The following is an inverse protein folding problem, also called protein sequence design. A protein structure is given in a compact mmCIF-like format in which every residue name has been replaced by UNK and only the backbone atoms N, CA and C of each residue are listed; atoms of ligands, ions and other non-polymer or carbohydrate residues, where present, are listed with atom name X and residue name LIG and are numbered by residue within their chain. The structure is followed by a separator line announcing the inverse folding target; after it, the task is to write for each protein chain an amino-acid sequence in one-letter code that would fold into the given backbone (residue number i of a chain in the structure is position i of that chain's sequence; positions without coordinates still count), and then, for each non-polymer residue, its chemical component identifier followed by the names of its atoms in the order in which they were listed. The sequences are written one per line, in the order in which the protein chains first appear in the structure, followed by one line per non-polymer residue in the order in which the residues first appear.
data_IF_725442865615
#
_entry.id   IF_725442865615
#
_cell.length_a   1.000
_cell.length_b   1.000
_cell.length_c   1.000
_cell.angle_alpha   90.00
_cell.angle_beta   90.00
_cell.angle_gamma   90.00
#
_symmetry.space_group_name_H-M   'P 1'
#
loop_
_entity.id
_entity.type
_entity.pdbx_description
1 polymer ?
#
# COMPACT_ATOMS: atom_id res chain seq x y z
N UNK A 1 -13.09 -9.41 4.02
CA UNK A 1 -12.02 -8.76 3.73
C UNK A 1 -11.85 -7.52 3.90
N UNK A 2 -10.18 -7.35 4.32
CA UNK A 2 -9.72 -6.09 5.07
C UNK A 2 -8.48 -5.60 3.92
N UNK A 3 -8.68 -4.49 3.47
CA UNK A 3 -7.81 -3.61 2.35
C UNK A 3 -6.99 -2.80 2.77
N UNK A 4 -5.32 -3.47 2.63
CA UNK A 4 -4.63 -2.86 3.92
C UNK A 4 -3.73 -2.08 2.40
N UNK A 5 -3.38 -1.08 2.24
CA UNK A 5 -2.29 -0.41 1.58
C UNK A 5 -1.04 -0.78 1.67
N UNK A 6 -0.18 -0.71 1.06
CA UNK A 6 1.72 -0.69 1.11
C UNK A 6 2.04 0.07 0.25
N UNK A 7 3.28 1.21 1.02
CA UNK A 7 3.66 1.89 0.08
C UNK A 7 5.10 2.41 0.79
N UNK A 8 6.17 2.51 -0.16
CA UNK A 8 7.53 3.61 0.14
C UNK A 8 6.90 4.77 -0.22
N UNK A 9 6.96 6.22 0.53
CA UNK A 9 6.90 7.20 -0.07
C UNK A 9 8.21 8.38 0.23
N UNK A 10 8.75 9.12 -0.22
CA UNK A 10 9.18 10.16 0.60
C UNK A 10 8.59 11.16 1.50
N UNK A 11 9.13 12.18 2.01
CA UNK A 11 8.50 12.68 3.19
C UNK A 11 7.75 14.13 2.32
N UNK A 12 7.91 14.29 0.99
CA UNK A 12 7.24 15.21 -0.28
C UNK A 12 5.73 14.30 -1.03
N UNK A 13 5.69 12.90 -0.51
CA UNK A 13 4.84 12.30 -0.78
C UNK A 13 5.00 11.45 -2.40
N UNK A 14 6.26 11.72 -3.01
CA UNK A 14 6.78 11.81 -3.71
C UNK A 14 7.00 9.51 -3.69
N UNK A 15 6.21 8.82 -4.65
CA UNK A 15 6.71 7.30 -4.82
C UNK A 15 7.04 6.57 -6.16
N UNK A 16 7.42 7.56 -6.96
CA UNK A 16 7.76 7.42 -8.50
C UNK A 16 8.28 8.51 -9.38
N UNK A 17 9.02 8.46 -10.48
CA UNK A 17 9.72 9.09 -11.26
C UNK A 17 9.67 8.28 -12.57
N UNK A 18 9.40 8.41 -13.56
CA UNK A 18 9.57 7.55 -14.58
C UNK A 18 9.15 6.34 -14.90
N UNK A 19 8.05 5.88 -14.38
CA UNK A 19 7.96 4.48 -13.58
C UNK A 19 9.01 3.43 -12.96
N UNK A 20 9.75 4.28 -12.35
CA UNK A 20 10.41 3.58 -11.45
C UNK A 20 10.80 3.85 -10.16
N UNK A 21 11.29 2.77 -9.25
CA UNK A 21 11.83 3.31 -7.71
C UNK A 21 12.82 4.65 -7.85
N UNK A 22 12.97 5.60 -6.75
CA UNK A 22 13.64 6.51 -6.76
C UNK A 22 15.10 6.00 -5.85
N UNK A 23 14.76 5.26 -4.90
CA UNK A 23 15.55 5.18 -3.95
C UNK A 23 15.75 3.43 -3.84
N UNK A 24 16.70 2.55 -2.80
CA UNK A 24 17.36 1.31 -2.99
C UNK A 24 17.08 1.37 -1.47
N UNK A 25 15.97 1.03 -0.73
CA UNK A 25 15.79 0.37 0.63
C UNK A 25 15.83 -1.30 1.09
N UNK A 26 16.85 -2.40 1.64
CA UNK A 26 16.50 -3.68 1.82
C UNK A 26 15.87 -4.06 2.58
N UNK A 27 15.34 -3.08 3.80
CA UNK A 27 15.00 -3.68 4.99
C UNK A 27 13.18 -3.14 4.59
N UNK A 28 13.04 -2.18 3.35
CA UNK A 28 11.51 -1.94 3.13
C UNK A 28 11.02 -3.70 2.43
N UNK A 29 11.91 -3.77 1.38
CA UNK A 29 11.85 -5.08 0.60
C UNK A 29 11.53 -6.17 1.38
N UNK A 30 12.19 -6.57 2.69
CA UNK A 30 12.34 -7.60 3.44
C UNK A 30 10.79 -7.09 4.59
N UNK A 31 10.44 -6.07 4.80
CA UNK A 31 9.06 -6.04 5.55
C UNK A 31 7.88 -6.10 4.44
N UNK A 32 7.86 -6.09 3.59
CA UNK A 32 6.82 -5.96 2.37
C UNK A 32 6.34 -7.33 2.19
N UNK A 33 7.83 -8.33 1.55
CA UNK A 33 7.70 -9.83 1.96
C UNK A 33 6.95 -10.33 3.39
N UNK A 34 7.90 -9.79 4.02
CA UNK A 34 6.98 -10.02 5.67
C UNK A 34 5.55 -10.28 6.18
N UNK A 35 4.92 -9.23 5.27
CA UNK A 35 3.49 -8.50 5.42
C UNK A 35 2.81 -9.37 4.33
N UNK A 36 3.15 -9.37 3.46
CA UNK A 36 2.37 -9.73 1.90
C UNK A 36 2.37 -11.28 1.86
N UNK A 37 3.46 -12.53 2.24
CA UNK A 37 3.55 -13.67 1.99
C UNK A 37 2.34 -14.25 2.61
N UNK A 38 1.72 -15.06 1.70
CA UNK A 38 0.41 -16.01 2.54
C UNK A 38 -1.02 -15.08 2.22
N UNK A 39 -0.58 -13.75 1.93
CA UNK A 39 -1.69 -13.10 1.03
C UNK A 39 -2.03 -13.16 -0.19
N UNK A 40 -3.50 -12.16 -0.44
CA UNK A 40 -3.47 -11.82 -1.86
C UNK A 40 -2.73 -9.84 -2.27
N UNK A 41 -2.62 -9.75 -2.90
CA UNK A 41 -1.61 -8.85 -3.42
C UNK A 41 -2.47 -8.17 -4.82
N UNK A 42 -2.59 -7.06 -4.97
CA UNK A 42 -3.57 -6.55 -5.57
C UNK A 42 -2.93 -5.27 -6.59
N UNK A 43 -2.82 -4.43 -7.67
CA UNK A 43 -1.64 -3.99 -8.45
C UNK A 43 -2.42 -3.95 -9.38
N UNK A 44 -1.95 -2.37 -10.06
CA UNK A 44 -2.24 -1.97 -11.79
C UNK A 44 -0.66 -2.81 -12.72
N UNK A 45 -1.49 -2.85 -13.51
CA UNK A 45 -0.37 -3.38 -14.69
C UNK A 45 0.85 -2.59 -14.76
N UNK A 46 1.50 -1.51 -14.55
CA UNK A 46 2.43 -0.58 -14.39
C UNK A 46 3.13 -1.54 -13.71
N UNK A 47 2.70 -1.32 -12.57
CA UNK A 47 3.82 -1.70 -11.05
C UNK A 47 3.43 -3.54 -11.26
N UNK A 48 3.02 -4.23 -11.98
CA UNK A 48 3.16 -5.93 -11.97
C UNK A 48 4.87 -5.79 -13.07
N UNK A 49 4.57 -4.84 -14.41
CA UNK A 49 5.74 -4.78 -15.50
C UNK A 49 7.00 -4.46 -14.48
N UNK A 50 7.12 -3.31 -13.46
CA UNK A 50 8.42 -3.35 -12.73
C UNK A 50 8.39 -4.01 -11.86
N UNK A 51 7.98 -5.41 -11.39
CA UNK A 51 8.78 -6.14 -10.59
C UNK A 51 8.70 -7.67 -10.90
N UNK A 52 8.48 -7.54 -12.89
CA UNK A 52 8.90 -8.22 -13.89
C UNK A 52 8.27 -9.56 -13.82
N UNK A 53 7.66 -10.38 -12.66
CA UNK A 53 6.98 -11.42 -12.33
C UNK A 53 5.88 -11.39 -11.14
N UNK A 54 4.58 -12.73 -10.87
CA UNK A 54 4.45 -12.44 -10.10
C UNK A 54 5.01 -13.06 -8.63
N UNK A 55 4.71 -12.60 -7.51
CA UNK A 55 5.57 -12.78 -6.45
C UNK A 55 4.70 -14.28 -5.77
N UNK A 56 5.82 -15.38 -5.44
CA UNK A 56 6.01 -16.50 -5.30
C UNK A 56 4.89 -16.45 -3.60
N UNK A 57 4.12 -17.31 -2.96
CA UNK A 57 3.13 -17.48 -1.81
C UNK A 57 2.47 -16.52 -2.06
N UNK A 58 2.04 -15.80 -2.71
CA UNK A 58 0.96 -14.71 -2.29
C UNK A 58 -0.22 -15.02 -4.20
N UNK A 59 -1.40 -14.71 -3.70
CA UNK A 59 -2.50 -14.38 -4.68
C UNK A 59 -2.38 -13.36 -5.78
N UNK A 60 -1.39 -13.31 -6.63
CA UNK A 60 -1.41 -11.85 -7.00
C UNK A 60 -2.73 -11.50 -8.24
N UNK A 61 -3.45 -10.22 -8.30
CA UNK A 61 -4.60 -9.53 -9.23
C UNK A 61 -3.94 -8.20 -9.26
N UNK A 62 -4.14 -8.57 -11.08
CA UNK A 62 -3.54 -7.20 -11.76
C UNK A 62 -4.71 -6.16 -12.42
N UNK A 63 -5.18 -5.44 -12.05
CA UNK A 63 -5.94 -4.73 -12.95
C UNK A 63 -5.48 -4.11 -14.06
N UNK A 64 -6.05 -4.29 -15.07
CA UNK A 64 -5.41 -3.85 -17.32
C UNK A 64 -6.76 -3.80 -17.30
N UNK A 65 -7.01 -2.17 -18.08
CA UNK A 65 -7.78 -1.96 -18.91
C UNK A 65 -7.83 -2.83 -20.16
N UNK A 66 -6.51 -3.20 -20.91
CA UNK A 66 -6.45 -3.87 -21.93
C UNK A 66 -6.86 -5.51 -21.98
N UNK A 67 -7.84 -5.92 -22.56
CA UNK A 67 -8.14 -7.35 -22.19
C UNK A 67 -7.02 -8.31 -23.27
N UNK A 68 -5.87 -7.52 -23.83
CA UNK A 68 -5.02 -8.45 -24.06
C UNK A 68 -3.83 -8.35 -23.48
N UNK A 69 -3.80 -7.89 -22.78
CA UNK A 69 -2.97 -8.34 -21.38
C UNK A 69 -2.58 -9.44 -20.63
N UNK A 70 -1.55 -10.10 -20.59
CA UNK A 70 -1.12 -11.36 -19.96
C UNK A 70 -0.28 -11.41 -18.42
N UNK A 71 -0.31 -11.70 -17.49
CA UNK A 71 0.13 -11.62 -16.73
C UNK A 71 0.69 -13.18 -15.82
N UNK A 72 1.42 -13.52 -16.65
CA UNK A 72 1.75 -14.81 -16.21
C UNK A 72 1.86 -15.33 -14.48
N UNK A 73 1.25 -16.42 -13.98
CA UNK A 73 1.32 -16.80 -12.43
C UNK A 73 0.45 -15.59 -11.97
N UNK A 74 -0.30 -14.85 -12.21
CA UNK A 74 -1.68 -13.72 -11.49
C UNK A 74 -2.79 -13.58 -12.75
N UNK A 75 -3.53 -13.55 -12.00
CA UNK A 75 -4.93 -12.71 -12.33
C UNK A 75 -5.02 -11.94 -12.96
N UNK A 76 -5.70 -11.66 -14.14
CA UNK A 76 -6.24 -9.95 -14.49
C UNK A 76 -7.31 -9.73 -14.46
N UNK A 77 -7.91 -8.61 -14.42
CA UNK A 77 -9.38 -8.07 -14.21
C UNK A 77 -9.46 -6.94 -15.04
N UNK A 78 -9.97 -6.39 -15.52
CA UNK A 78 -10.42 -4.93 -16.24
C UNK A 78 -10.75 -3.95 -15.48
N UNK A 79 -11.27 -3.74 -14.18
CA UNK A 79 -11.98 -3.29 -13.24
C UNK A 79 -11.57 -2.98 -11.32
N UNK A 80 -11.37 -2.00 -10.73
CA UNK A 80 -11.72 -2.37 -9.16
C UNK A 80 -12.79 -2.74 -9.06
N UNK A 81 -14.12 -3.08 -9.46
CA UNK A 81 -15.10 -3.47 -9.32
C UNK A 81 -14.93 -5.35 -9.31
N UNK A 82 -14.45 -5.61 -10.54
CA UNK A 82 -14.65 -6.84 -10.85
C UNK A 82 -13.20 -7.67 -9.77
N UNK A 83 -12.24 -6.96 -9.50
CA UNK A 83 -11.09 -7.12 -8.43
C UNK A 83 -11.84 -6.80 -7.00
N UNK A 84 -12.44 -6.52 -6.88
CA UNK A 84 -13.37 -6.79 -5.25
C UNK A 84 -13.72 -7.86 -5.34
N UNK A 85 -14.86 -8.40 -6.46
CA UNK A 85 -15.54 -9.29 -6.83
C UNK A 85 -14.83 -10.40 -6.22
N UNK A 86 -14.09 -10.86 -6.90
CA UNK A 86 -13.52 -11.72 -7.21
C UNK A 86 -12.48 -12.23 -6.15
N UNK A 87 -12.19 -10.77 -4.96
CA UNK A 87 -11.16 -11.19 -3.96
C UNK A 87 -12.42 -11.15 -2.54
N UNK A 88 -13.22 -11.20 -2.50
CA UNK A 88 -13.94 -11.46 -1.43
C UNK A 88 -13.86 -11.85 -0.16
N UNK A 89 -13.25 -13.33 -0.99
CA UNK A 89 -13.22 -14.37 -0.16
C UNK A 89 -11.89 -14.61 0.69
N UNK A 90 -11.36 -13.70 -0.03
CA UNK A 90 -10.23 -13.18 0.83
C UNK A 90 -10.12 -12.59 2.03
N UNK A 91 -9.49 -13.35 3.12
CA UNK A 91 -9.06 -12.54 4.68
C UNK A 91 -8.55 -11.03 4.52
N UNK A 92 -7.29 -11.07 4.00
CA UNK A 92 -6.62 -9.67 4.02
C UNK A 92 -6.23 -9.51 1.98
N UNK A 93 -6.30 -7.75 1.84
CA UNK A 93 -5.65 -7.77 0.24
C UNK A 93 -4.85 -6.92 0.47
N UNK A 94 -3.88 -7.22 0.08
CA UNK A 94 -2.77 -5.92 0.14
C UNK A 94 -2.74 -5.29 -1.43
N UNK A 95 -3.00 -4.06 -1.11
CA UNK A 95 -2.85 -2.87 -2.10
C UNK A 95 -1.28 -2.05 -2.88
N UNK A 96 -1.27 -2.65 -4.05
CA UNK A 96 0.15 -2.42 -3.60
C UNK A 96 0.51 -1.23 -5.30
N UNK A 97 -0.08 -0.47 -5.43
CA UNK A 97 -0.07 0.92 -6.50
C UNK A 97 -0.32 0.00 -7.65
N UNK A 98 -0.41 1.27 -8.80
CA UNK A 98 0.42 2.44 -8.57
C UNK A 98 -0.56 3.57 -8.19
N UNK A 99 0.31 4.46 -8.40
CA UNK A 99 -0.53 6.24 -7.61
C UNK A 99 -2.07 6.03 -7.87
N UNK A 100 -2.47 5.93 -9.52
CA UNK A 100 -4.04 5.96 -9.85
C UNK A 100 -5.00 4.81 -9.27
N UNK A 101 -4.11 3.50 -8.40
CA UNK A 101 -4.86 2.42 -7.69
C UNK A 101 -4.76 2.82 -6.14
N UNK A 102 -3.83 3.86 -5.86
CA UNK A 102 -3.39 4.40 -4.21
C UNK A 102 -4.40 4.53 -3.65
N UNK A 103 -4.92 6.17 -5.01
CA UNK A 103 -5.87 6.94 -4.79
C UNK A 103 -7.41 6.34 -5.11
N UNK A 104 -7.85 5.68 -5.90
CA UNK A 104 -8.80 4.59 -5.68
C UNK A 104 -8.95 4.17 -4.11
N UNK A 105 -8.45 3.74 -3.56
CA UNK A 105 -8.21 2.66 -2.23
C UNK A 105 -8.26 3.75 -1.05
N UNK A 106 -7.61 4.88 -0.90
CA UNK A 106 -7.33 5.70 -0.12
C UNK A 106 -8.50 5.90 1.26
N UNK A 107 -9.78 6.03 0.36
CA UNK A 107 -10.71 6.11 1.38
C UNK A 107 -11.58 4.39 1.58
N UNK A 108 -10.85 3.54 0.71
CA UNK A 108 -11.46 2.41 0.97
C UNK A 108 -10.80 1.31 1.93
N UNK A 109 -9.11 1.44 2.28
CA UNK A 109 -8.69 1.09 2.66
C UNK A 109 -9.14 1.22 4.33
N UNK A 110 -8.97 0.15 5.37
CA UNK A 110 -9.20 -0.20 6.91
C UNK A 110 -7.36 0.26 7.18
N UNK A 111 -6.26 -0.19 6.89
CA UNK A 111 -5.01 -0.06 7.01
C UNK A 111 -4.04 0.54 6.31
N UNK A 112 -3.11 1.22 6.79
CA UNK A 112 -2.08 1.86 5.47
C UNK A 112 -0.55 1.35 6.66
N UNK A 113 0.39 0.59 5.49
CA UNK A 113 1.38 0.34 5.93
C UNK A 113 2.49 1.42 5.28
N UNK A 114 2.91 2.11 5.27
CA UNK A 114 3.62 3.19 4.71
C UNK A 114 5.27 3.07 5.59
N UNK A 115 6.38 3.18 4.43
CA UNK A 115 7.74 3.16 4.65
C UNK A 115 7.49 4.82 3.93
N UNK A 116 8.21 5.65 5.62
CA UNK A 116 8.34 6.98 5.08
C UNK A 116 9.87 6.98 5.00
N UNK A 117 10.68 7.43 3.20
CA UNK A 117 11.69 7.62 3.51
C UNK A 117 12.39 9.08 3.61
N UNK A 118 13.25 9.21 4.35
CA UNK A 118 13.33 10.77 4.81
C UNK A 118 14.59 11.43 3.58
N UNK A 119 13.64 11.89 2.94
CA UNK A 119 14.09 12.25 1.37
C UNK A 119 13.26 13.22 0.43
N UNK A 120 13.38 14.34 -0.24
CA UNK A 120 12.40 14.85 -0.58
C UNK A 120 12.78 14.97 -2.38
N UNK A 121 12.99 13.90 -2.86
CA UNK A 121 13.58 14.08 -4.31
C UNK A 121 12.27 14.88 -5.32
N UNK A 122 12.38 14.84 -6.51
CA UNK A 122 11.72 14.91 -7.71
C UNK A 122 10.87 13.78 -8.22
N UNK A 123 9.73 14.25 -8.40
CA UNK A 123 8.95 13.10 -9.50
C UNK A 123 7.92 13.33 -9.49
N UNK A 124 7.15 12.52 -10.43
CA UNK A 124 5.54 12.10 -11.19
C UNK A 124 4.96 11.84 -10.27
N UNK A 125 4.82 11.04 -9.55
CA UNK A 125 3.82 10.08 -8.90
C UNK A 125 4.07 10.18 -7.58
N UNK A 126 2.32 10.49 -6.79
CA UNK A 126 2.60 10.58 -5.37
C UNK A 126 1.06 10.01 -4.90
N UNK A 127 1.44 9.56 -3.17
CA UNK A 127 0.36 9.26 -2.58
C UNK A 127 -0.23 10.06 -2.06
N UNK A 128 -1.92 10.22 -1.30
CA UNK A 128 -2.80 11.73 -0.91
C UNK A 128 -2.11 11.61 0.14
N UNK A 129 -2.27 12.84 0.59
CA UNK A 129 -1.63 13.38 2.18
C UNK A 129 -2.68 12.20 2.59
N UNK A 130 -1.94 12.15 4.11
CA UNK A 130 -2.21 11.36 5.41
C UNK A 130 -3.65 12.29 5.81
N UNK A 131 -4.39 12.40 6.37
CA UNK A 131 -4.98 12.80 7.08
C UNK A 131 -5.13 12.73 8.47
N UNK A 132 -4.94 13.53 9.20
CA UNK A 132 -4.26 13.41 10.83
C UNK A 132 -5.94 12.73 11.33
N UNK A 133 -7.45 13.81 10.60
CA UNK A 133 -8.35 13.13 11.54
C UNK A 133 -9.23 12.25 10.56
N UNK A 134 -8.76 11.60 10.02
CA UNK A 134 -9.28 10.02 9.23
C UNK A 134 -8.05 8.79 9.59
N UNK A 135 -7.29 9.35 9.49
CA UNK A 135 -5.90 8.03 9.88
C UNK A 135 -5.33 8.02 11.07
N UNK A 136 -5.24 7.52 12.00
CA UNK A 136 -4.82 7.06 13.49
C UNK A 136 -3.51 6.65 12.99
N UNK A 137 -2.54 7.09 13.50
CA UNK A 137 -0.78 6.49 13.49
C UNK A 137 -0.80 5.38 15.15
N UNK A 138 -1.00 3.96 14.69
CA UNK A 138 -1.05 3.02 15.68
C UNK A 138 0.29 2.84 15.71
N UNK A 139 1.33 2.66 14.89
CA UNK A 139 3.02 2.14 14.91
C UNK A 139 3.96 3.04 14.86
N UNK A 140 4.90 3.07 15.02
CA UNK A 140 5.90 3.93 14.43
C UNK A 140 7.80 3.00 14.60
N UNK A 141 8.13 2.97 13.74
CA UNK A 141 9.55 2.29 14.01
C UNK A 141 11.06 3.21 13.08
N UNK A 142 12.05 4.43 13.68
CA UNK A 142 12.92 4.53 13.08
C UNK A 142 13.58 4.14 12.74
N UNK A 143 14.56 4.32 11.45
CA UNK A 143 15.86 3.30 11.59
C UNK A 143 17.00 4.55 10.50
N UNK A 144 18.14 3.73 10.39
CA UNK A 144 18.86 5.09 9.93
C UNK A 144 19.60 4.28 8.69
N UNK A 145 19.82 4.82 7.81
CA UNK A 145 21.00 4.56 6.56
C UNK A 145 21.72 3.56 6.89
N UNK A 146 22.05 2.67 5.79
CA UNK A 146 23.37 2.04 6.20
C UNK A 146 23.72 1.60 4.55
N UNK A 147 24.52 0.26 4.52
CA UNK A 147 25.02 -0.15 3.29
C UNK A 147 23.69 -0.86 2.65
N UNK A 148 22.72 -1.38 3.17
CA UNK A 148 21.82 -1.83 2.30
C UNK A 148 20.64 -0.80 2.32
N UNK A 149 20.61 0.07 2.89
CA UNK A 149 19.66 1.14 2.89
C UNK A 149 20.20 2.87 2.93
N UNK A 150 19.62 3.08 1.69
CA UNK A 150 20.19 4.58 0.94
C UNK A 150 19.93 5.62 1.78
N UNK A 151 18.71 6.06 2.23
CA UNK A 151 18.58 6.90 3.00
C UNK A 151 17.82 6.20 4.62
N UNK A 152 17.65 7.26 6.03
CA UNK A 152 16.76 6.88 6.62
C UNK A 152 15.31 6.70 6.61
N UNK A 153 14.59 5.88 7.43
CA UNK A 153 13.36 5.82 7.03
C UNK A 153 12.51 5.70 8.31
N UNK A 154 11.68 5.26 8.11
CA UNK A 154 10.54 5.44 9.73
C UNK A 154 9.30 4.33 8.69
N UNK A 155 8.95 2.95 9.62
CA UNK A 155 7.82 2.72 9.14
C UNK A 155 6.77 3.17 10.31
N UNK A 156 5.49 3.40 9.29
CA UNK A 156 4.51 4.08 9.91
C UNK A 156 3.25 3.16 9.67
N UNK A 157 2.84 3.15 10.62
CA UNK A 157 1.39 1.84 10.50
C UNK A 157 0.23 3.03 10.96
N UNK A 158 -0.87 2.86 9.76
CA UNK A 158 -1.98 3.70 10.28
C UNK A 158 -2.99 2.41 10.46
N UNK A 159 -4.04 3.00 10.95
CA UNK A 159 -5.66 2.61 10.92
C UNK A 159 -6.46 3.71 10.78
N UNK A 160 -7.54 3.22 9.69
CA UNK A 160 -8.66 3.83 9.36
C UNK A 160 -9.91 3.67 9.19
N UNK A 161 -10.96 4.29 9.48
CA UNK A 161 -11.61 4.95 10.04
C UNK A 161 -10.81 5.19 11.42
N UNK A 162 -10.57 6.61 11.73
CA UNK A 162 -9.93 6.43 13.28
C UNK A 162 -11.10 6.16 13.87
N UNK A 163 -10.77 5.72 15.51
CA UNK A 163 -11.52 5.19 16.29
C UNK A 163 -11.53 6.25 17.21
N UNK A 164 -12.56 7.12 17.24
CA UNK A 164 -13.26 8.24 18.07
C UNK A 164 -13.96 7.39 19.40
N UNK A 165 -12.84 7.21 20.58
CA UNK A 165 -13.75 6.40 21.85
C UNK A 165 -14.92 7.67 21.86
N UNK A 166 -16.09 7.83 21.68
CA UNK A 166 -17.00 8.42 22.07
C UNK A 166 -17.33 7.58 23.45
N UNK A 167 -16.68 8.51 24.88
CA UNK A 167 -16.88 8.13 25.77
C UNK A 167 -18.68 8.47 26.12
N UNK A 168 -19.88 7.44 25.78
CA UNK A 168 -20.79 7.66 26.20
C UNK A 168 -21.09 7.57 27.86
N UNK A 169 -20.92 9.31 27.87
CA UNK A 169 -21.46 9.30 29.49
C UNK A 169 -22.91 8.72 29.28
N UNK A 170 -22.98 7.28 29.69
CA UNK A 170 -24.80 7.03 29.68
C UNK A 170 -25.20 7.58 30.68
N UNK A 171 -26.29 9.10 30.49
CA UNK A 171 -26.82 9.88 31.40
C UNK A 171 -27.76 8.50 31.82
N UNK A 172 -27.85 7.71 32.03
CA UNK A 172 -28.25 7.01 32.51
C UNK A 172 -29.14 6.62 34.01
N UNK A 173 -28.05 7.35 34.55
CA UNK A 173 -28.09 6.91 36.30
C UNK A 173 -28.64 8.39 37.05
N UNK A 174 -30.40 8.35 36.81
CA UNK A 174 -31.15 9.04 37.78
C UNK A 174 -31.37 8.03 38.80
#
# INVERSE_FOLDING_TARGET
MELAIIVAAAENHVIGRDNGLIWHLSADLKRFKALTTGHAILMGRKTFESMGRALPNRRNVVISGNPGFVAPGAEVVPDIPKALELLKGEERVFVLGGGSIYREFWDKASQLYLTEVHTSPEGDTFIPAIDPDKWELIGREDHYADEKNEFDYSFLDYRYPKIFFRIAFDRSFR
#
